data_IF_809579099555
#
_entry.id   IF_809579099555
#
_cell.length_a   1.000
_cell.length_b   1.000
_cell.length_c   1.000
_cell.angle_alpha   90.00
_cell.angle_beta   90.00
_cell.angle_gamma   90.00
#
_symmetry.space_group_name_H-M   'P 1'
#
loop_
_entity.id
_entity.type
_entity.pdbx_description
1 polymer ?
#
# COMPACT_ATOMS: atom_id res chain seq x y z
N UNK A 1 -30.83 10.50 28.34
CA UNK A 1 -29.87 8.94 27.99
C UNK A 1 -28.28 9.06 27.82
N UNK A 2 -28.40 9.39 28.71
CA UNK A 2 -26.26 9.79 29.05
C UNK A 2 -25.72 8.26 27.96
N UNK A 3 -25.65 8.72 26.54
CA UNK A 3 -24.79 7.77 26.09
C UNK A 3 -23.52 7.48 26.82
N UNK A 4 -22.70 6.50 26.99
CA UNK A 4 -21.40 5.71 27.36
C UNK A 4 -20.67 6.52 26.57
N UNK A 5 -20.14 7.14 26.32
CA UNK A 5 -19.29 7.28 25.21
C UNK A 5 -17.91 5.90 25.28
N UNK A 6 -17.91 5.07 24.50
CA UNK A 6 -16.85 3.94 24.30
C UNK A 6 -15.54 4.76 23.50
N UNK A 7 -14.48 4.45 23.46
CA UNK A 7 -13.44 4.01 22.65
C UNK A 7 -13.81 2.63 22.74
N UNK A 8 -13.72 1.87 21.35
CA UNK A 8 -13.50 0.63 21.29
C UNK A 8 -11.85 0.24 20.96
N UNK A 9 -11.57 -0.68 21.38
CA UNK A 9 -10.14 -0.70 21.40
C UNK A 9 -9.86 -2.59 21.46
N UNK A 10 -10.77 -2.88 20.43
CA UNK A 10 -10.42 -4.24 20.14
C UNK A 10 -9.37 -4.63 19.01
N UNK A 11 -7.73 -4.32 19.28
CA UNK A 11 -6.77 -4.88 18.46
C UNK A 11 -6.86 -6.27 17.95
N UNK A 12 -6.14 -6.60 16.73
CA UNK A 12 -6.25 -7.69 15.70
C UNK A 12 -5.38 -8.66 16.84
N UNK A 13 -4.09 -8.46 17.43
CA UNK A 13 -3.35 -9.51 17.99
C UNK A 13 -3.55 -8.75 19.51
N UNK A 14 -3.01 -7.60 19.77
CA UNK A 14 -2.92 -7.23 21.40
C UNK A 14 -2.54 -4.80 20.97
N UNK A 15 -2.31 -4.75 21.30
CA UNK A 15 -2.15 -3.13 21.75
C UNK A 15 -0.29 -2.94 20.84
N UNK A 16 0.36 -4.14 21.78
CA UNK A 16 1.78 -3.57 21.23
C UNK A 16 2.19 -4.42 20.20
N UNK A 17 1.38 -5.69 19.83
CA UNK A 17 2.17 -6.09 18.40
C UNK A 17 1.10 -5.62 17.65
N UNK A 18 0.46 -4.95 17.49
CA UNK A 18 -0.71 -4.00 16.00
C UNK A 18 0.53 -2.92 16.00
N UNK A 19 0.91 -2.10 16.52
CA UNK A 19 2.00 -1.10 17.22
C UNK A 19 2.97 -1.35 16.56
N UNK A 20 3.34 -2.47 17.01
CA UNK A 20 4.77 -2.72 16.25
C UNK A 20 4.93 -3.13 14.87
N UNK A 21 3.87 -4.26 14.42
CA UNK A 21 4.21 -4.94 13.39
C UNK A 21 3.59 -4.40 12.40
N UNK A 22 1.94 -3.34 12.64
CA UNK A 22 1.35 -3.01 11.56
C UNK A 22 1.67 -1.33 11.35
N UNK A 23 1.55 -0.54 12.33
CA UNK A 23 1.91 0.89 12.55
C UNK A 23 3.45 0.92 12.47
N UNK A 24 4.20 0.29 13.09
CA UNK A 24 5.56 0.32 13.31
C UNK A 24 6.02 -0.13 11.56
N UNK A 25 5.35 -0.86 10.79
CA UNK A 25 6.01 -0.65 9.25
C UNK A 25 6.14 0.42 8.86
N UNK A 26 4.81 1.47 8.90
CA UNK A 26 4.59 2.69 8.40
C UNK A 26 5.76 3.68 8.83
N UNK A 27 5.75 3.36 10.31
CA UNK A 27 6.42 4.62 10.94
C UNK A 27 7.97 4.07 10.36
N UNK A 28 8.70 2.93 10.39
CA UNK A 28 9.75 2.43 9.77
C UNK A 28 10.23 3.22 8.22
N UNK A 29 9.23 3.57 7.74
CA UNK A 29 8.87 4.23 6.33
C UNK A 29 9.24 5.97 6.54
N UNK A 30 9.04 6.03 7.40
CA UNK A 30 9.67 7.74 7.73
C UNK A 30 10.56 8.12 7.94
N UNK A 31 11.16 7.00 8.76
CA UNK A 31 12.32 6.50 9.74
C UNK A 31 13.45 6.37 8.17
N UNK A 32 13.19 5.94 7.33
CA UNK A 32 14.23 5.53 6.24
C UNK A 32 13.97 7.12 5.39
N UNK A 33 13.13 7.80 5.02
CA UNK A 33 12.67 9.07 4.36
C UNK A 33 13.95 9.77 4.93
N UNK A 34 13.67 10.23 6.26
CA UNK A 34 14.57 10.85 7.18
C UNK A 34 15.86 10.38 7.09
N UNK A 35 16.45 9.17 7.01
CA UNK A 35 17.50 8.71 7.11
C UNK A 35 18.42 9.22 5.30
N UNK A 36 17.61 9.00 4.48
CA UNK A 36 17.75 9.25 3.07
C UNK A 36 18.13 10.41 2.50
N UNK A 37 16.89 11.74 3.22
CA UNK A 37 17.11 13.08 2.79
C UNK A 37 17.94 13.93 4.06
N UNK A 38 17.92 13.75 4.96
CA UNK A 38 18.32 14.55 6.09
C UNK A 38 19.82 14.34 6.69
N UNK A 39 20.07 12.63 6.72
CA UNK A 39 21.95 11.99 7.05
C UNK A 39 22.08 11.77 5.72
N UNK A 40 21.57 11.82 4.43
CA UNK A 40 22.22 11.61 3.16
C UNK A 40 22.67 9.63 2.52
N UNK A 41 22.12 9.17 4.43
CA UNK A 41 22.09 7.67 3.71
C UNK A 41 21.66 7.14 2.31
N UNK A 42 22.36 6.37 1.77
CA UNK A 42 22.37 6.01 0.31
C UNK A 42 21.05 5.13 0.30
N UNK A 43 19.90 5.61 -0.17
CA UNK A 43 18.71 4.66 -0.90
C UNK A 43 18.93 2.83 -0.93
N UNK A 44 20.02 2.66 -1.74
CA UNK A 44 20.05 1.57 -1.68
C UNK A 44 20.28 0.43 -0.77
N UNK A 45 21.23 1.04 0.63
CA UNK A 45 21.57 0.73 1.69
C UNK A 45 20.61 0.10 1.97
N UNK A 46 19.65 1.61 2.46
CA UNK A 46 18.36 1.58 3.13
C UNK A 46 16.89 0.45 2.68
N UNK A 47 17.05 0.19 1.53
CA UNK A 47 16.35 -0.38 0.84
C UNK A 47 16.82 -2.11 1.23
N UNK A 48 17.71 -2.30 0.66
CA UNK A 48 18.92 -3.72 1.39
C UNK A 48 18.51 -3.91 3.00
N UNK A 49 18.56 -2.99 3.61
CA UNK A 49 18.61 -3.28 4.80
C UNK A 49 17.21 -3.22 5.23
N UNK A 50 15.92 -2.50 4.84
CA UNK A 50 14.36 -2.69 4.66
C UNK A 50 14.38 -4.58 4.34
N UNK A 51 14.01 -4.70 3.02
CA UNK A 51 14.27 -5.85 2.28
C UNK A 51 15.38 -7.08 4.03
N UNK A 52 16.24 -6.71 4.20
CA UNK A 52 16.71 -7.77 5.26
C UNK A 52 15.91 -7.76 6.52
N UNK A 53 15.30 -7.03 7.52
CA UNK A 53 15.37 -6.60 8.24
C UNK A 53 13.44 -6.98 8.38
N UNK A 54 12.92 -6.65 7.33
CA UNK A 54 11.05 -6.24 7.42
C UNK A 54 10.56 -7.23 6.20
N UNK A 55 10.82 -6.71 5.16
CA UNK A 55 10.45 -7.55 4.15
C UNK A 55 10.95 -9.07 3.69
N UNK A 56 12.27 -9.31 4.45
CA UNK A 56 12.88 -10.92 4.28
C UNK A 56 11.93 -11.86 5.19
N UNK A 57 12.05 -11.63 6.84
CA UNK A 57 11.01 -12.28 7.12
C UNK A 57 9.85 -12.12 7.04
N UNK A 58 9.11 -11.39 6.20
CA UNK A 58 7.49 -11.40 5.90
C UNK A 58 7.60 -12.48 4.95
N UNK A 59 8.23 -12.83 3.87
CA UNK A 59 8.35 -13.39 2.77
C UNK A 59 9.17 -14.94 3.28
N UNK A 60 9.61 -14.57 4.31
CA UNK A 60 10.20 -16.19 4.56
C UNK A 60 9.21 -16.73 5.49
N UNK A 61 8.16 -15.99 6.49
CA UNK A 61 6.59 -16.44 6.84
C UNK A 61 5.72 -16.59 6.06
N UNK A 62 5.68 -16.31 4.55
CA UNK A 62 4.96 -16.52 3.88
C UNK A 62 5.26 -18.13 3.34
N UNK A 63 6.24 -18.11 2.73
CA UNK A 63 7.50 -19.41 2.40
C UNK A 63 7.06 -20.62 3.28
N UNK A 64 7.22 -19.88 4.78
CA UNK A 64 7.42 -21.71 5.56
C UNK A 64 5.98 -21.87 5.91
N UNK A 65 4.84 -20.94 5.74
CA UNK A 65 3.32 -21.50 5.55
C UNK A 65 2.71 -22.06 4.58
N UNK A 66 3.65 -22.21 3.39
CA UNK A 66 2.99 -22.48 2.31
C UNK A 66 4.07 -23.39 1.65
N UNK A 67 5.07 -23.61 1.31
CA UNK A 67 6.08 -24.24 0.49
C UNK A 67 6.64 -24.94 1.76
N UNK A 68 6.91 -25.00 2.76
CA UNK A 68 7.47 -25.63 4.00
C UNK A 68 6.45 -26.50 4.69
N UNK A 69 5.05 -25.87 4.88
CA UNK A 69 3.83 -26.64 5.40
C UNK A 69 3.50 -28.19 4.59
N UNK A 70 3.23 -29.48 4.78
CA UNK A 70 3.33 -30.94 4.31
C UNK A 70 2.00 -30.30 3.78
N UNK A 71 0.90 -30.18 4.87
CA UNK A 71 -0.30 -30.06 4.49
C UNK A 71 -0.64 -29.34 3.41
N UNK A 72 -0.06 -28.33 3.01
CA UNK A 72 -0.28 -27.84 1.62
C UNK A 72 -0.42 -28.20 0.58
N UNK A 73 0.63 -28.65 0.58
CA UNK A 73 1.47 -30.11 -0.53
C UNK A 73 0.48 -30.77 -0.80
N UNK A 74 -0.21 -31.73 0.26
CA UNK A 74 -1.35 -32.32 -0.31
C UNK A 74 -2.48 -31.63 -0.69
N UNK A 75 -3.11 -30.83 -0.61
CA UNK A 75 -4.21 -30.11 -0.28
C UNK A 75 -4.16 -29.12 -1.63
N UNK A 76 -2.56 -28.97 -2.01
CA UNK A 76 -3.05 -27.87 -2.72
C UNK A 76 -1.57 -27.82 -3.62
N UNK A 77 -1.15 -28.63 -4.04
CA UNK A 77 -0.01 -29.09 -4.85
C UNK A 77 0.10 -28.01 -6.40
N UNK A 78 -0.95 -28.69 -6.98
CA UNK A 78 -1.05 -28.03 -8.32
C UNK A 78 -0.78 -26.24 -8.17
N UNK A 79 -1.52 -25.91 -7.35
CA UNK A 79 -1.25 -24.40 -7.00
C UNK A 79 0.25 -23.95 -6.65
N UNK A 80 0.82 -24.66 -5.72
CA UNK A 80 1.98 -24.38 -5.46
C UNK A 80 2.83 -24.78 -6.53
N UNK A 81 2.41 -25.12 -7.15
CA UNK A 81 3.99 -25.75 -8.75
C UNK A 81 3.29 -24.68 -9.63
N UNK A 82 1.71 -24.71 -9.71
CA UNK A 82 1.56 -23.87 -10.74
C UNK A 82 2.03 -21.95 -10.43
N UNK A 83 2.18 -21.84 -9.05
CA UNK A 83 2.64 -20.40 -8.45
C UNK A 83 3.96 -20.39 -8.79
N UNK A 84 5.08 -21.13 -8.84
CA UNK A 84 6.34 -21.28 -9.39
C UNK A 84 6.16 -20.87 -10.89
N UNK A 85 5.60 -21.21 -11.64
CA UNK A 85 5.64 -20.58 -13.06
C UNK A 85 5.82 -19.15 -12.80
N UNK A 86 5.50 -18.14 -12.36
CA UNK A 86 5.86 -17.13 -12.26
C UNK A 86 6.60 -16.15 -11.76
N UNK A 87 7.87 -17.48 -11.68
CA UNK A 87 9.10 -16.92 -11.36
C UNK A 87 10.24 -16.80 -12.89
N UNK A 88 9.26 -17.54 -13.92
CA UNK A 88 10.07 -17.79 -15.08
C UNK A 88 9.83 -16.50 -15.94
N UNK A 89 8.62 -15.68 -15.75
CA UNK A 89 8.50 -14.36 -16.23
C UNK A 89 9.65 -13.61 -16.21
N UNK A 90 10.30 -13.15 -15.25
CA UNK A 90 11.56 -12.45 -15.33
C UNK A 90 12.45 -12.88 -16.48
N UNK A 91 13.27 -13.99 -16.09
CA UNK A 91 13.89 -15.21 -17.28
C UNK A 91 13.25 -15.07 -18.92
N UNK A 92 11.99 -15.36 -19.20
CA UNK A 92 11.81 -15.07 -20.19
C UNK A 92 11.47 -13.84 -21.06
N UNK A 93 11.15 -12.82 -20.43
CA UNK A 93 10.91 -10.76 -20.65
C UNK A 93 12.23 -11.22 -20.85
N UNK A 94 13.93 -11.28 -20.40
CA UNK A 94 15.24 -10.93 -20.64
C UNK A 94 15.33 -11.59 -22.11
N UNK A 95 15.22 -13.14 -22.16
CA UNK A 95 15.38 -13.66 -23.23
C UNK A 95 15.15 -13.17 -24.39
N UNK A 96 13.46 -12.60 -24.05
CA UNK A 96 12.69 -12.06 -25.35
C UNK A 96 13.43 -10.92 -26.02
N UNK A 97 13.71 -9.93 -24.87
CA UNK A 97 14.44 -9.04 -24.87
C UNK A 97 16.13 -8.95 -26.14
N UNK A 98 16.57 -9.94 -25.56
CA UNK A 98 17.78 -10.47 -26.50
C UNK A 98 17.16 -11.01 -27.65
N UNK A 99 16.58 -11.90 -27.83
CA UNK A 99 15.77 -12.20 -29.50
C UNK A 99 15.44 -10.57 -30.36
N UNK A 100 14.88 -9.82 -29.40
CA UNK A 100 14.36 -9.04 -30.13
C UNK A 100 15.15 -7.41 -30.02
N UNK A 101 16.66 -7.51 -29.84
CA UNK A 101 17.35 -6.66 -29.77
C UNK A 101 16.97 -5.71 -29.00
N UNK A 102 15.99 -5.73 -28.00
CA UNK A 102 15.20 -4.65 -26.88
C UNK A 102 14.62 -5.12 -26.07
N UNK A 103 14.98 -3.66 -25.12
CA UNK A 103 14.72 -3.91 -23.34
C UNK A 103 13.67 -3.81 -23.17
N UNK A 104 12.43 -3.53 -24.47
CA UNK A 104 10.91 -3.05 -23.99
C UNK A 104 10.42 -4.56 -23.10
N UNK A 105 10.53 -5.51 -23.67
CA UNK A 105 9.73 -6.68 -22.87
C UNK A 105 10.27 -6.60 -21.25
N UNK A 106 11.55 -6.09 -20.44
CA UNK A 106 11.96 -6.85 -19.56
C UNK A 106 10.94 -5.46 -18.31
N UNK A 107 11.08 -3.76 -19.27
CA UNK A 107 10.30 -2.68 -18.64
C UNK A 107 8.89 -2.95 -18.36
N UNK A 108 8.66 -3.53 -19.81
CA UNK A 108 6.55 -3.89 -19.33
C UNK A 108 7.02 -4.75 -18.44
N UNK A 109 7.47 -6.04 -18.48
CA UNK A 109 7.42 -6.67 -16.93
C UNK A 109 7.69 -6.26 -15.77
N UNK A 110 9.05 -4.79 -15.61
CA UNK A 110 9.15 -4.69 -14.58
C UNK A 110 7.99 -3.31 -13.64
N UNK A 111 7.83 -2.76 -14.77
CA UNK A 111 6.83 -1.44 -14.19
C UNK A 111 5.38 -2.61 -14.02
N UNK A 112 5.12 -3.69 -14.94
CA UNK A 112 3.53 -4.31 -14.24
C UNK A 112 4.09 -4.94 -12.36
N UNK A 113 5.30 -5.50 -12.23
CA UNK A 113 5.49 -6.21 -11.67
C UNK A 113 6.06 -4.96 -10.00
N UNK A 114 6.05 -3.84 -10.61
CA UNK A 114 5.81 -2.56 -9.57
C UNK A 114 4.48 -2.11 -9.29
N UNK A 115 3.47 -2.17 -10.53
CA UNK A 115 2.14 -1.86 -10.44
C UNK A 115 1.61 -3.03 -9.45
N UNK A 116 1.56 -4.12 -9.80
CA UNK A 116 1.32 -5.41 -8.88
C UNK A 116 1.63 -5.51 -7.45
N UNK A 117 2.79 -5.37 -6.95
CA UNK A 117 3.95 -5.00 -5.72
C UNK A 117 2.57 -3.84 -4.56
N UNK A 118 3.08 -2.50 -5.32
CA UNK A 118 2.12 -1.74 -4.74
C UNK A 118 0.48 -1.82 -4.87
N UNK A 119 -0.07 -2.89 -5.43
CA UNK A 119 -1.82 -3.24 -5.63
C UNK A 119 -1.30 -4.27 -4.18
N UNK A 120 -0.45 -4.91 -4.07
CA UNK A 120 -0.69 -6.06 -3.15
C UNK A 120 -1.07 -5.03 -1.85
N UNK A 121 0.62 -4.08 -1.42
CA UNK A 121 0.36 -3.23 -0.31
C UNK A 121 -0.95 -2.57 -0.14
N UNK A 122 -1.41 -2.00 -1.51
CA UNK A 122 -2.98 -1.68 -1.12
C UNK A 122 -3.87 -2.81 -0.54
N UNK A 123 -4.04 -3.58 -1.01
CA UNK A 123 -5.14 -4.85 -0.60
C UNK A 123 -4.65 -5.18 0.75
N UNK A 124 -3.02 -5.31 1.09
CA UNK A 124 -3.16 -5.87 2.61
C UNK A 124 -3.42 -4.97 3.49
N UNK A 125 -3.07 -3.57 3.31
CA UNK A 125 -3.77 -1.95 4.25
C UNK A 125 -5.70 -2.21 4.36
N UNK A 126 -5.89 -2.63 3.12
CA UNK A 126 -7.51 -2.63 3.17
C UNK A 126 -7.59 -4.05 4.08
N UNK A 127 -7.46 -5.01 4.14
CA UNK A 127 -7.66 -5.95 4.67
C UNK A 127 -7.52 -6.13 6.06
N UNK A 128 -6.04 -5.16 6.85
CA UNK A 128 -6.11 -4.91 8.04
C UNK A 128 -7.42 -4.36 8.57
N UNK A 129 -7.53 -2.99 8.14
CA UNK A 129 -8.74 -1.74 7.99
C UNK A 129 -10.14 -2.86 8.66
N UNK A 130 -10.39 -3.72 7.85
CA UNK A 130 -11.59 -4.42 7.16
C UNK A 130 -11.61 -5.49 8.94
N UNK A 131 -10.22 -5.81 8.73
CA UNK A 131 -10.42 -6.71 10.43
C UNK A 131 -10.49 -5.92 11.86
N UNK A 132 -10.12 -4.65 11.60
CA UNK A 132 -10.39 -3.36 12.56
C UNK A 132 -11.80 -3.47 12.99
N UNK A 133 -12.15 -3.33 11.58
CA UNK A 133 -13.78 -2.71 11.92
C UNK A 133 -14.69 -4.00 12.13
N UNK A 134 -14.64 -4.79 11.16
CA UNK A 134 -15.28 -6.13 12.26
C UNK A 134 -15.11 -6.44 13.76
N UNK A 135 -13.82 -6.23 13.94
CA UNK A 135 -13.46 -6.58 15.25
C UNK A 135 -14.08 -5.46 16.36
N UNK A 136 -14.21 -4.54 15.45
CA UNK A 136 -14.89 -3.48 16.56
C UNK A 136 -16.44 -3.25 16.10
N UNK A 137 -17.24 -4.41 15.33
CA UNK A 137 -18.60 -4.11 15.53
C UNK A 137 -19.15 -3.32 14.17
N UNK A 138 -17.90 -2.89 12.99
CA UNK A 138 -17.96 -2.00 12.29
C UNK A 138 -18.69 -2.46 11.12
N UNK A 139 -19.51 -2.24 9.87
CA UNK A 139 -19.79 -2.72 8.60
C UNK A 139 -18.58 -2.93 7.57
N UNK A 140 -17.98 -3.87 7.05
CA UNK A 140 -17.18 -3.90 6.31
C UNK A 140 -17.52 -4.25 4.44
N UNK A 141 -16.06 -4.17 3.83
CA UNK A 141 -16.19 -4.24 2.21
C UNK A 141 -17.55 -4.00 1.65
N UNK A 142 -18.20 -4.46 1.12
CA UNK A 142 -19.73 -4.19 0.25
C UNK A 142 -20.70 -3.53 1.53
N UNK A 143 -20.44 -4.04 2.11
CA UNK A 143 -21.65 -3.83 3.07
C UNK A 143 -21.27 -1.63 3.99
N UNK A 144 -19.94 -1.73 3.34
CA UNK A 144 -19.23 -0.52 3.77
C UNK A 144 -18.63 0.52 2.60
N UNK A 145 -18.99 0.56 1.44
CA UNK A 145 -18.96 1.31 0.58
C UNK A 145 -18.30 2.37 0.63
N UNK A 146 -18.85 3.39 1.23
CA UNK A 146 -17.83 4.63 1.75
C UNK A 146 -16.42 4.78 2.13
N UNK A 147 -16.18 3.62 3.41
CA UNK A 147 -14.86 3.43 3.61
C UNK A 147 -13.91 2.42 2.44
N UNK A 148 -14.66 1.63 1.94
CA UNK A 148 -13.87 0.99 0.25
C UNK A 148 -13.58 2.16 -0.43
N UNK A 149 -14.64 2.97 -0.92
CA UNK A 149 -13.37 3.56 -1.59
C UNK A 149 -12.93 5.00 -1.29
N UNK A 150 -13.45 5.48 -0.16
CA UNK A 150 -12.08 6.80 0.37
C UNK A 150 -10.99 5.67 0.32
N UNK A 151 -10.90 4.76 0.90
CA UNK A 151 -9.50 4.20 1.26
C UNK A 151 -8.81 3.97 0.10
N UNK A 152 -9.30 3.28 -1.11
CA UNK A 152 -8.90 3.33 -2.62
C UNK A 152 -8.25 4.37 -3.20
N UNK A 153 -9.12 5.51 -3.18
CA UNK A 153 -8.92 6.48 -3.65
C UNK A 153 -7.97 7.10 -3.30
N UNK A 154 -8.04 7.22 -1.22
CA UNK A 154 -6.09 7.90 -0.68
C UNK A 154 -5.07 7.30 -0.93
N UNK A 155 -5.31 5.51 -0.76
CA UNK A 155 -4.40 4.88 -1.65
C UNK A 155 -4.02 4.78 -2.99
N UNK A 156 -4.60 4.89 -4.03
CA UNK A 156 -4.28 4.76 -5.86
C UNK A 156 -4.12 5.97 -6.36
N UNK A 157 -5.03 7.54 -5.69
CA UNK A 157 -4.75 8.74 -6.55
C UNK A 157 -3.90 9.42 -6.40
N UNK A 158 -3.26 9.40 -5.36
CA UNK A 158 -1.25 9.53 -5.16
C UNK A 158 -0.55 8.88 -5.87
N UNK A 159 -0.87 8.03 -5.99
CA UNK A 159 0.08 6.78 -6.71
C UNK A 159 0.28 7.06 -8.33
N UNK A 160 -1.06 7.55 -9.10
CA UNK A 160 -1.80 7.58 -10.28
C UNK A 160 -0.80 9.23 -10.40
N UNK A 161 -0.76 9.96 -9.24
CA UNK A 161 -0.29 11.31 -9.46
C UNK A 161 1.32 11.51 -9.58
N UNK A 162 2.04 10.27 -8.49
CA UNK A 162 3.47 10.12 -8.48
C UNK A 162 3.87 9.58 -10.24
N UNK A 163 3.04 8.74 -10.80
CA UNK A 163 3.12 8.33 -12.29
C UNK A 163 3.63 9.16 -12.90
N UNK A 164 2.45 10.38 -12.95
CA UNK A 164 2.29 11.31 -14.02
C UNK A 164 3.57 12.20 -13.75
N UNK A 165 4.09 12.41 -12.43
CA UNK A 165 4.54 13.37 -12.06
C UNK A 165 6.42 13.10 -12.17
N UNK A 166 6.37 11.98 -11.88
CA UNK A 166 8.29 11.29 -11.90
C UNK A 166 8.72 10.96 -13.11
N UNK A 167 9.98 11.80 -13.21
CA UNK A 167 10.99 12.31 -14.23
C UNK A 167 11.32 10.38 -14.54
N UNK A 168 11.43 9.44 -14.08
CA UNK A 168 11.90 8.26 -14.31
C UNK A 168 10.43 7.39 -14.35
N UNK A 169 9.40 7.52 -14.35
CA UNK A 169 8.26 6.88 -14.71
C UNK A 169 6.90 7.19 -15.57
N UNK A 170 7.24 8.82 -15.70
CA UNK A 170 6.41 8.74 -16.84
C UNK A 170 6.99 8.50 -18.30
N UNK A 171 8.55 8.05 -18.58
CA UNK A 171 8.77 7.82 -19.77
C UNK A 171 8.66 5.78 -19.96
N UNK A 172 8.38 5.31 -18.79
CA UNK A 172 7.78 3.71 -18.82
C UNK A 172 6.50 3.47 -19.55
N UNK A 173 6.19 4.72 -19.25
CA UNK A 173 4.44 4.98 -19.56
C UNK A 173 4.58 5.45 -21.04
N UNK A 174 5.73 5.68 -21.69
CA UNK A 174 5.57 6.41 -23.10
C UNK A 174 5.21 7.74 -23.02
N UNK A 175 5.35 8.31 -21.91
CA UNK A 175 4.88 10.04 -21.97
C UNK A 175 6.00 11.11 -21.77
N UNK A 176 5.78 12.18 -22.14
CA UNK A 176 6.33 12.83 -22.49
C UNK A 176 6.98 13.69 -21.45
N UNK A 177 8.70 14.41 -21.05
CA UNK A 177 9.15 14.91 -20.12
C UNK A 177 8.69 15.69 -19.62
N UNK A 178 8.28 16.49 -19.77
CA UNK A 178 6.80 18.00 -19.34
C UNK A 178 5.30 17.27 -19.18
N UNK A 179 4.94 17.81 -18.31
CA UNK A 179 3.97 17.76 -18.40
C UNK A 179 3.12 18.88 -18.82
N UNK A 180 1.74 18.19 -20.07
CA UNK A 180 0.87 18.78 -20.82
C UNK A 180 0.32 19.70 -20.19
N UNK A 181 -0.62 20.73 -20.65
CA UNK A 181 -1.74 21.27 -19.67
C UNK A 181 -2.82 20.18 -19.33
N UNK A 182 -3.24 19.38 -20.12
CA UNK A 182 -4.29 18.51 -19.93
C UNK A 182 -3.48 17.55 -18.61
N UNK A 183 -2.17 16.98 -18.43
CA UNK A 183 -1.76 16.27 -17.67
C UNK A 183 -2.14 16.94 -16.17
N UNK A 184 -1.33 18.25 -16.48
CA UNK A 184 -1.37 19.17 -15.60
C UNK A 184 -2.77 19.53 -14.81
N UNK A 185 -3.94 19.80 -15.21
CA UNK A 185 -5.05 19.77 -14.33
C UNK A 185 -6.00 18.28 -13.96
N UNK A 186 -5.33 16.72 -15.03
CA UNK A 186 -5.68 15.90 -13.88
C UNK A 186 -5.25 15.69 -12.81
N UNK A 187 -3.51 16.27 -12.39
CA UNK A 187 -3.03 16.39 -11.37
C UNK A 187 -3.66 17.32 -10.53
N UNK A 188 -4.26 18.25 -11.04
CA UNK A 188 -4.84 19.14 -9.89
C UNK A 188 -6.26 18.23 -9.90
N UNK A 189 -7.01 17.71 -10.35
CA UNK A 189 -8.29 16.98 -10.11
C UNK A 189 -7.75 15.83 -8.93
N UNK A 190 -7.03 15.20 -9.39
CA UNK A 190 -6.81 14.26 -8.52
C UNK A 190 -6.45 14.70 -6.84
N UNK A 191 -5.64 15.93 -7.07
CA UNK A 191 -5.42 16.63 -5.73
C UNK A 191 -6.93 17.08 -5.36
N UNK A 192 -7.64 17.60 -5.68
CA UNK A 192 -9.16 17.71 -5.05
C UNK A 192 -9.48 16.61 -4.67
N UNK A 193 -9.27 15.61 -5.58
CA UNK A 193 -10.37 14.42 -5.11
C UNK A 193 -9.64 13.90 -3.59
N UNK A 194 -8.53 13.83 -3.73
CA UNK A 194 -7.96 13.27 -2.05
C UNK A 194 -8.29 13.91 -1.03
N UNK A 195 -7.98 15.89 -1.60
CA UNK A 195 -8.36 16.65 -0.04
C UNK A 195 -9.81 16.09 0.03
N UNK A 196 -11.03 16.02 -0.81
CA UNK A 196 -11.95 15.45 -0.75
C UNK A 196 -12.74 14.19 -0.08
N UNK A 197 -12.04 13.29 -0.46
CA UNK A 197 -12.13 12.27 0.48
C UNK A 197 -11.59 11.76 1.86
N UNK A 198 -10.31 12.66 2.10
CA UNK A 198 -9.71 12.75 3.69
C UNK A 198 -10.88 13.78 3.90
N UNK A 199 -11.98 14.32 3.58
CA UNK A 199 -12.94 15.46 4.74
C UNK A 199 -13.70 14.65 4.51
N UNK A 200 -14.40 13.65 3.44
CA UNK A 200 -15.60 13.30 3.36
C UNK A 200 -15.45 12.31 4.67
N UNK A 201 -13.37 11.14 4.67
CA UNK A 201 -13.64 10.43 5.82
C UNK A 201 -13.84 11.25 7.37
N UNK A 202 -13.30 12.28 7.50
CA UNK A 202 -13.23 12.80 8.90
C UNK A 202 -14.61 13.18 9.04
N UNK A 203 -15.65 14.10 8.20
CA UNK A 203 -17.08 14.29 8.33
C UNK A 203 -17.99 12.61 8.76
N UNK A 204 -17.11 11.82 7.83
CA UNK A 204 -18.16 10.04 8.72
C UNK A 204 -17.95 9.32 9.73
N UNK A 205 -16.61 9.93 10.08
CA UNK A 205 -16.11 9.17 11.41
C UNK A 205 -16.67 10.25 12.63
N UNK A 206 -16.55 11.45 12.24
CA UNK A 206 -17.12 12.34 13.11
C UNK A 206 -18.64 12.05 13.26
N UNK A 207 -19.27 11.94 12.47
CA UNK A 207 -21.11 11.71 11.73
C UNK A 207 -20.89 9.95 12.96
N UNK A 208 -20.51 9.37 12.65
CA UNK A 208 -20.44 8.53 13.23
C UNK A 208 -20.42 8.17 14.59
N UNK A 209 -19.07 8.29 15.12
CA UNK A 209 -18.97 9.21 16.60
C UNK A 209 -19.83 9.71 17.26
N UNK A 210 -20.83 10.92 16.54
CA UNK A 210 -21.98 11.39 17.29
C UNK A 210 -22.75 10.15 17.10
N UNK A 211 -23.43 9.66 16.51
CA UNK A 211 -24.64 8.63 16.88
C UNK A 211 -24.10 7.27 17.41
N UNK A 212 -23.28 6.74 17.38
CA UNK A 212 -22.89 5.20 18.11
C UNK A 212 -22.02 5.51 19.12
N UNK A 213 -21.70 6.83 20.06
CA UNK A 213 -21.04 7.33 21.11
C UNK A 213 -19.67 6.39 20.78
N UNK A 214 -18.76 5.38 19.72
CA UNK A 214 -18.14 4.72 19.57
C UNK A 214 -17.15 5.18 18.72
N UNK A 215 -15.55 5.34 19.08
CA UNK A 215 -14.50 5.11 18.20
C UNK A 215 -13.81 4.18 17.71
N UNK A 216 -13.61 3.87 16.45
CA UNK A 216 -12.45 2.17 16.66
C UNK A 216 -10.95 3.02 16.43
N UNK A 217 -10.55 3.42 17.54
CA UNK A 217 -9.28 3.61 17.78
C UNK A 217 -8.31 2.91 16.94
N UNK A 218 -8.12 1.74 17.08
CA UNK A 218 -7.02 1.06 16.20
C UNK A 218 -7.30 1.09 14.80
N UNK A 219 -8.50 1.33 14.07
CA UNK A 219 -8.64 1.20 12.90
C UNK A 219 -7.98 2.91 12.14
N UNK A 220 -8.42 4.23 13.34
CA UNK A 220 -8.03 5.70 12.57
C UNK A 220 -6.18 5.51 12.87
N UNK A 221 -5.97 4.97 14.18
CA UNK A 221 -4.80 5.10 14.24
C UNK A 221 -3.75 4.12 12.79
N UNK A 222 -4.32 2.97 12.36
CA UNK A 222 -3.77 2.47 11.68
C UNK A 222 -3.79 3.59 10.02
N UNK A 223 -4.93 4.17 9.99
CA UNK A 223 -5.06 4.62 8.76
C UNK A 223 -4.29 6.36 8.86
N UNK A 224 -4.26 6.43 9.81
CA UNK A 224 -3.01 8.05 10.45
C UNK A 224 -1.33 7.29 10.31
N UNK A 225 -0.73 5.95 10.01
CA UNK A 225 -0.33 6.18 10.32
C UNK A 225 0.47 5.62 8.66
N UNK A 226 -0.53 4.91 7.73
CA UNK A 226 -0.78 4.43 6.51
C UNK A 226 -0.59 5.56 5.72
N UNK A 227 -1.53 6.26 5.17
CA UNK A 227 -2.84 7.34 4.72
C UNK A 227 -1.37 8.27 4.35
N UNK A 228 -0.81 9.09 5.50
CA UNK A 228 0.05 10.45 5.03
C UNK A 228 1.32 9.92 5.19
N UNK A 229 1.21 8.79 5.24
CA UNK A 229 2.65 8.05 4.56
C UNK A 229 2.76 7.94 2.77
N UNK A 230 1.78 7.53 1.99
CA UNK A 230 1.25 7.41 0.68
C UNK A 230 1.47 8.68 -0.06
N UNK A 231 0.55 9.70 1.14
CA UNK A 231 0.44 10.95 0.35
C UNK A 231 1.76 11.17 0.44
N UNK A 232 2.74 11.60 1.43
CA UNK A 232 4.06 11.72 1.84
C UNK A 232 4.72 11.59 0.25
N UNK A 233 4.98 10.01 0.50
CA UNK A 233 5.81 9.39 -0.95
C UNK A 233 5.55 9.91 -2.03
N UNK A 234 4.04 9.79 -2.65
CA UNK A 234 3.68 9.90 -4.20
C UNK A 234 3.43 11.19 -4.00
N UNK A 235 3.11 12.63 -2.95
CA UNK A 235 2.58 13.78 -4.00
C UNK A 235 3.61 14.67 -2.99
N UNK A 236 4.66 14.57 -2.19
CA UNK A 236 5.35 15.37 -2.14
C UNK A 236 6.86 15.64 -2.96
N UNK A 237 7.20 17.21 -3.42
CA UNK A 237 7.76 17.05 -5.01
C UNK A 237 9.29 16.57 -4.65
N UNK A 238 9.64 16.54 -3.35
CA UNK A 238 10.75 16.47 -3.19
C UNK A 238 11.69 15.02 -2.88
N UNK A 239 10.20 14.59 -2.56
CA UNK A 239 10.28 12.95 -1.84
C UNK A 239 9.56 11.84 -3.05
N UNK A 240 8.31 12.33 -4.18
CA UNK A 240 8.19 11.63 -4.91
C UNK A 240 8.76 12.16 -6.33
#
# INVERSE_FOLDING_TARGET
MNMVRSVSVNWIIDKYNDLLWFMGACISGYILIYLNIELGVSAVLLTWFWIMTVDGPHIFGTVSRTYLDKQEWINRSPLLLGSLLWFLLGPITVWLGIILQTRKPFFIFLTFAQVWAYWHVVRQHYGFMMIYQKKNGELTGKNNPADYWIFYILMCAPFISFILRHPDARPQLGLGPVLSEFETMIVSIINIVVISAIVLYVLKEYHHYKIHANFNFPKTLFLLSCVPLHLLIFMHPYIS
#
